data_IF_454544719800
#
_entry.id   IF_454544719800
#
_cell.length_a   1.000
_cell.length_b   1.000
_cell.length_c   1.000
_cell.angle_alpha   90.00
_cell.angle_beta   90.00
_cell.angle_gamma   90.00
#
_symmetry.space_group_name_H-M   'P 1'
#
loop_
_entity.id
_entity.type
_entity.pdbx_description
1 polymer ?
#
# COMPACT_ATOMS: atom_id res chain seq x y z
N UNK A 1 59.26 -27.28 23.78
CA UNK A 1 58.21 -25.67 23.64
C UNK A 1 57.21 -26.03 23.44
N UNK A 2 56.19 -26.03 24.61
CA UNK A 2 55.25 -25.88 24.31
C UNK A 2 54.38 -24.42 23.49
N UNK A 3 53.57 -24.29 23.04
CA UNK A 3 52.50 -23.06 22.30
C UNK A 3 53.07 -22.59 21.17
N UNK A 4 52.81 -23.69 20.00
CA UNK A 4 52.22 -23.57 19.13
C UNK A 4 51.01 -23.99 18.71
N UNK A 5 49.69 -23.90 18.90
CA UNK A 5 48.83 -24.43 18.80
C UNK A 5 47.81 -23.55 19.20
N UNK A 6 47.69 -22.75 20.08
CA UNK A 6 46.94 -21.28 20.15
C UNK A 6 46.66 -20.41 18.68
N UNK A 7 47.46 -20.48 17.82
CA UNK A 7 47.47 -19.19 17.23
C UNK A 7 46.09 -19.45 16.15
N UNK A 8 46.02 -20.38 15.86
CA UNK A 8 44.95 -20.85 14.52
C UNK A 8 43.82 -20.81 15.02
N UNK A 9 42.88 -20.56 16.31
CA UNK A 9 42.06 -20.77 17.00
C UNK A 9 41.42 -19.48 17.25
N UNK A 10 41.97 -18.29 16.74
CA UNK A 10 41.73 -16.57 17.36
C UNK A 10 41.41 -15.77 16.55
N UNK A 11 41.52 -16.85 14.80
CA UNK A 11 40.65 -16.30 13.96
C UNK A 11 39.83 -16.34 13.06
N UNK A 12 38.89 -16.95 13.84
CA UNK A 12 37.83 -17.22 13.05
C UNK A 12 36.36 -16.73 13.46
N UNK A 13 36.72 -15.48 14.26
CA UNK A 13 35.33 -14.91 14.55
C UNK A 13 35.18 -13.28 13.82
N UNK A 14 34.42 -13.64 12.99
CA UNK A 14 34.56 -12.09 11.74
C UNK A 14 33.93 -11.92 11.10
N UNK A 15 33.56 -13.21 10.25
CA UNK A 15 32.51 -13.39 8.96
C UNK A 15 31.18 -13.51 9.49
N UNK A 16 30.50 -12.23 10.15
CA UNK A 16 29.36 -12.36 10.14
C UNK A 16 28.72 -11.82 8.38
N UNK A 17 28.33 -12.35 7.35
CA UNK A 17 27.83 -12.22 6.40
C UNK A 17 27.02 -10.93 6.73
N UNK A 18 26.92 -9.65 6.26
CA UNK A 18 26.20 -8.79 6.23
C UNK A 18 24.75 -9.53 5.40
N UNK A 19 23.77 -10.05 6.15
CA UNK A 19 22.37 -9.60 5.63
C UNK A 19 21.92 -8.55 5.02
N UNK A 20 22.15 -8.87 4.00
CA UNK A 20 21.29 -7.26 3.14
C UNK A 20 19.88 -7.54 3.57
N UNK A 21 19.18 -6.89 4.27
CA UNK A 21 17.94 -6.58 4.53
C UNK A 21 17.23 -6.69 3.27
N UNK A 22 15.98 -7.62 2.67
CA UNK A 22 15.42 -7.55 1.64
C UNK A 22 13.72 -6.41 2.26
N UNK A 23 13.95 -6.14 1.45
CA UNK A 23 12.48 -5.19 2.14
C UNK A 23 11.34 -6.27 1.43
N UNK A 24 10.47 -6.80 2.30
CA UNK A 24 9.42 -7.45 2.18
C UNK A 24 8.31 -6.24 1.20
N UNK A 25 7.84 -6.36 0.28
CA UNK A 25 6.70 -5.69 -0.41
C UNK A 25 5.80 -6.70 -0.31
N UNK A 26 4.41 -6.29 -0.16
CA UNK A 26 3.28 -7.18 0.11
C UNK A 26 3.17 -7.67 -1.44
N UNK A 27 2.47 -8.84 -2.16
CA UNK A 27 2.41 -9.53 -2.67
C UNK A 27 3.52 -9.58 -4.10
N UNK A 28 4.63 -9.39 -3.53
CA UNK A 28 5.84 -9.76 -4.20
C UNK A 28 6.35 -11.49 -4.03
N UNK A 29 5.43 -11.58 -2.83
CA UNK A 29 5.68 -12.97 -2.72
C UNK A 29 4.40 -13.38 -2.80
N UNK A 30 4.20 -15.45 -3.33
CA UNK A 30 2.68 -15.99 -3.41
C UNK A 30 1.77 -15.75 -2.05
N UNK A 31 0.84 -14.90 -2.32
CA UNK A 31 -0.29 -15.24 -1.03
C UNK A 31 -1.55 -15.94 -1.80
N UNK A 32 -2.36 -16.44 -0.31
CA UNK A 32 -3.70 -16.64 -0.49
C UNK A 32 -4.72 -15.94 -0.69
N UNK A 33 -6.11 -16.25 -1.55
CA UNK A 33 -6.43 -14.60 -2.11
C UNK A 33 -7.91 -15.08 -3.12
N UNK A 34 -8.14 -14.39 -3.52
CA UNK A 34 -9.34 -14.86 -4.43
C UNK A 34 -9.36 -13.49 -5.27
N UNK A 35 -10.16 -13.58 -6.71
CA UNK A 35 -9.59 -12.77 -7.75
C UNK A 35 -11.29 -12.93 -8.30
N UNK A 36 -11.98 -11.84 -9.10
CA UNK A 36 -13.45 -11.64 -9.47
C UNK A 36 -12.86 -10.98 -10.80
N UNK A 37 -13.59 -11.62 -12.04
CA UNK A 37 -12.64 -11.47 -13.03
C UNK A 37 -13.85 -10.39 -13.61
N UNK A 38 -13.67 -9.51 -14.77
CA UNK A 38 -14.91 -7.95 -14.83
C UNK A 38 -16.05 -8.68 -15.95
N UNK A 39 -15.43 -9.75 -16.54
CA UNK A 39 -17.05 -10.42 -17.04
C UNK A 39 -17.60 -11.42 -16.42
N UNK A 40 -17.42 -12.41 -15.08
CA UNK A 40 -17.89 -12.79 -14.72
C UNK A 40 -19.08 -12.35 -13.57
N UNK A 41 -20.23 -12.71 -13.44
CA UNK A 41 -21.65 -12.92 -13.02
C UNK A 41 -21.57 -13.41 -11.50
N UNK A 42 -19.74 -12.70 -10.88
CA UNK A 42 -20.14 -12.97 -9.63
C UNK A 42 -19.07 -13.80 -9.20
N UNK A 43 -18.90 -14.71 -9.91
CA UNK A 43 -17.94 -15.81 -9.42
C UNK A 43 -16.74 -15.97 -9.28
N UNK A 44 -16.37 -15.95 -7.84
CA UNK A 44 -14.74 -15.71 -7.31
C UNK A 44 -14.03 -16.74 -7.68
N UNK A 45 -12.52 -16.81 -8.02
CA UNK A 45 -11.60 -17.38 -8.23
C UNK A 45 -10.53 -17.41 -6.88
N UNK A 46 -10.20 -18.56 -6.00
CA UNK A 46 -9.66 -18.60 -5.14
C UNK A 46 -8.33 -19.45 -5.65
N UNK A 47 -7.45 -18.55 -5.12
CA UNK A 47 -5.92 -18.83 -6.04
C UNK A 47 -4.78 -18.37 -4.95
N UNK A 48 -4.09 -18.91 -5.19
CA UNK A 48 -2.69 -18.26 -4.80
C UNK A 48 -1.95 -17.38 -5.25
N UNK A 49 -1.78 -15.84 -5.47
CA UNK A 49 -1.64 -14.59 -6.20
C UNK A 49 -0.38 -13.76 -5.59
N UNK A 50 0.22 -13.33 -6.86
CA UNK A 50 1.38 -11.66 -6.66
C UNK A 50 0.73 -11.23 -7.38
N UNK A 51 1.19 -9.47 -6.95
CA UNK A 51 1.05 -8.57 -8.06
C UNK A 51 2.31 -8.05 -8.09
N UNK A 52 1.78 -7.45 -9.29
CA UNK A 52 3.03 -6.37 -9.83
C UNK A 52 2.10 -5.39 -9.75
N UNK A 53 2.10 -4.18 -9.54
CA UNK A 53 1.54 -2.75 -9.02
C UNK A 53 1.90 -1.55 -10.40
N UNK A 54 3.33 -2.04 -10.20
CA UNK A 54 3.48 -0.87 -11.70
C UNK A 54 3.31 -1.04 -12.90
N UNK A 55 3.32 -2.49 -13.29
CA UNK A 55 2.69 -2.71 -14.37
C UNK A 55 1.13 -3.42 -14.48
N UNK A 56 0.25 -2.78 -13.22
CA UNK A 56 -1.03 -3.37 -13.32
C UNK A 56 -1.64 -4.91 -13.72
N UNK A 57 -0.82 -5.74 -13.07
CA UNK A 57 -0.95 -7.08 -13.76
C UNK A 57 -0.98 -7.90 -11.80
N UNK A 58 -1.77 -9.26 -11.95
CA UNK A 58 -1.65 -10.16 -11.20
C UNK A 58 -1.28 -11.37 -11.49
N UNK A 59 -0.71 -12.42 -10.83
CA UNK A 59 -0.04 -13.48 -11.23
C UNK A 59 -0.93 -14.32 -10.36
N UNK A 60 -1.77 -15.56 -11.52
CA UNK A 60 -2.24 -16.52 -10.45
C UNK A 60 -1.65 -17.87 -10.65
N UNK A 61 -1.22 -18.99 -9.61
CA UNK A 61 -0.62 -20.36 -9.34
C UNK A 61 -1.95 -20.96 -9.49
N UNK A 62 -2.10 -21.94 -10.83
CA UNK A 62 -3.01 -22.76 -11.24
C UNK A 62 -2.28 -24.14 -10.74
N UNK A 63 -3.36 -25.20 -10.35
CA UNK A 63 -3.21 -26.47 -9.77
C UNK A 63 -2.49 -27.54 -10.46
N UNK A 64 -1.86 -26.99 -12.14
CA UNK A 64 -1.22 -27.62 -12.99
C UNK A 64 -0.03 -27.40 -12.64
N UNK A 65 0.17 -26.39 -11.75
CA UNK A 65 1.89 -25.84 -11.53
C UNK A 65 1.91 -25.11 -12.74
N UNK A 66 1.11 -24.03 -13.64
CA UNK A 66 0.89 -22.92 -14.38
C UNK A 66 0.61 -21.37 -13.51
N UNK A 67 1.59 -20.74 -14.04
CA UNK A 67 1.24 -19.24 -13.80
C UNK A 67 0.34 -18.76 -14.79
N UNK A 68 -0.48 -18.08 -14.36
CA UNK A 68 -1.78 -17.37 -15.21
C UNK A 68 -1.39 -15.77 -14.89
N UNK A 69 -1.75 -15.14 -15.74
CA UNK A 69 -1.19 -13.57 -15.47
C UNK A 69 -2.58 -12.78 -16.05
N UNK A 70 -3.12 -11.79 -15.56
CA UNK A 70 -4.09 -11.08 -15.64
C UNK A 70 -3.51 -9.74 -15.83
N UNK A 71 -4.49 -9.10 -16.56
CA UNK A 71 -4.50 -7.32 -16.69
C UNK A 71 -5.37 -6.46 -15.95
N UNK A 72 -4.81 -5.53 -15.59
CA UNK A 72 -6.41 -4.60 -14.62
C UNK A 72 -7.78 -5.16 -15.57
N UNK A 73 -7.49 -4.32 -16.79
CA UNK A 73 -8.54 -4.80 -17.86
C UNK A 73 -9.39 -6.97 -17.77
N UNK A 74 -8.97 -7.34 -17.02
CA UNK A 74 -9.66 -8.40 -16.94
C UNK A 74 -10.28 -8.49 -15.52
N UNK A 75 -9.63 -7.62 -14.16
CA UNK A 75 -9.87 -7.64 -12.99
C UNK A 75 -10.92 -6.49 -12.56
N UNK A 76 -11.76 -7.13 -11.83
CA UNK A 76 -12.89 -6.24 -10.83
C UNK A 76 -12.60 -6.28 -9.54
N UNK A 77 -11.96 -7.09 -8.76
CA UNK A 77 -11.60 -7.19 -7.50
C UNK A 77 -10.95 -8.51 -6.94
N UNK A 78 -9.98 -8.09 -6.34
CA UNK A 78 -8.84 -9.16 -5.60
C UNK A 78 -9.27 -8.85 -4.01
N UNK A 79 -9.06 -10.06 -2.88
CA UNK A 79 -8.86 -10.32 -1.82
C UNK A 79 -7.50 -10.91 -1.80
N UNK A 80 -6.63 -10.23 -0.79
CA UNK A 80 -5.09 -10.78 -0.50
C UNK A 80 -4.89 -11.05 0.58
N UNK A 81 -4.48 -12.07 1.28
CA UNK A 81 -4.22 -12.33 2.54
C UNK A 81 -3.11 -11.65 3.09
N UNK A 82 -2.60 -10.82 3.97
CA UNK A 82 -1.82 -10.41 4.48
C UNK A 82 -1.35 -11.16 5.48
N UNK A 83 0.08 -11.86 5.73
CA UNK A 83 0.41 -12.68 6.45
C UNK A 83 1.37 -11.52 7.69
N UNK A 84 1.58 -10.64 7.48
CA UNK A 84 2.16 -9.50 8.21
C UNK A 84 1.36 -8.89 9.23
N UNK A 85 0.36 -8.24 8.84
CA UNK A 85 -0.71 -7.78 9.39
C UNK A 85 -2.07 -8.58 9.75
N UNK A 86 -1.79 -10.28 9.10
CA UNK A 86 -3.25 -11.01 9.26
C UNK A 86 -4.18 -10.58 9.06
N UNK A 87 -3.93 -9.99 8.51
CA UNK A 87 -6.03 -9.26 7.65
C UNK A 87 -5.80 -9.67 5.93
N UNK A 88 -7.28 -9.57 5.58
CA UNK A 88 -7.32 -9.43 4.45
C UNK A 88 -7.13 -8.07 3.64
N UNK A 89 -6.63 -7.80 2.34
CA UNK A 89 -6.54 -6.60 1.60
C UNK A 89 -7.48 -6.60 0.74
N UNK A 90 -8.23 -5.77 0.08
CA UNK A 90 -9.13 -5.80 -0.40
C UNK A 90 -8.39 -4.55 -1.97
N UNK A 91 -8.21 -4.93 -2.88
CA UNK A 91 -7.78 -4.25 -4.34
C UNK A 91 -9.16 -4.04 -5.29
N UNK A 92 -8.79 -3.35 -5.56
CA UNK A 92 -10.17 -3.00 -6.68
C UNK A 92 -9.70 -2.18 -7.99
N UNK A 93 -9.96 -2.23 -9.56
CA UNK A 93 -10.00 -1.45 -10.72
C UNK A 93 -10.98 -0.32 -10.26
N UNK A 94 -9.94 0.69 -11.24
CA UNK A 94 -10.76 1.65 -11.08
C UNK A 94 -10.07 2.63 -12.79
N UNK A 95 -10.29 3.30 -13.30
CA UNK A 95 -10.13 3.79 -14.54
C UNK A 95 -8.96 5.40 -13.42
N UNK A 96 -8.27 5.67 -14.10
CA UNK A 96 -7.33 6.27 -13.87
C UNK A 96 -6.60 6.41 -14.83
N UNK A 97 -5.94 7.65 -14.65
CA UNK A 97 -4.69 8.51 -15.76
C UNK A 97 -3.33 9.07 -14.58
N UNK A 98 -2.36 7.80 -15.27
CA UNK A 98 -1.16 7.54 -14.74
C UNK A 98 -0.36 8.64 -15.22
N UNK A 99 0.19 10.28 -14.75
CA UNK A 99 0.65 10.98 -15.47
C UNK A 99 -0.02 11.79 -16.54
N UNK A 100 -1.20 11.85 -16.06
CA UNK A 100 -2.35 13.06 -16.71
C UNK A 100 -2.19 12.74 -18.52
N UNK A 101 -1.86 11.63 -18.96
CA UNK A 101 -1.53 11.29 -20.62
C UNK A 101 -2.98 10.59 -20.90
N UNK A 102 -2.84 9.41 -20.42
CA UNK A 102 -4.09 8.51 -21.18
C UNK A 102 -4.89 7.31 -19.26
N UNK A 103 -6.28 7.74 -19.35
CA UNK A 103 -6.95 6.99 -18.37
C UNK A 103 -7.08 5.19 -19.01
N UNK A 104 -6.64 4.59 -17.68
CA UNK A 104 -6.25 3.51 -18.20
C UNK A 104 -6.42 2.42 -16.94
N UNK A 105 -7.59 1.19 -16.77
CA UNK A 105 -7.63 0.44 -15.64
C UNK A 105 -6.38 0.52 -15.25
N UNK A 106 -6.49 0.56 -13.52
CA UNK A 106 -5.47 0.75 -12.97
C UNK A 106 -5.78 -0.08 -11.28
N UNK A 107 -4.83 -1.04 -11.01
CA UNK A 107 -5.39 -1.85 -9.58
C UNK A 107 -4.99 -0.61 -7.85
N UNK A 108 -5.88 -0.70 -7.36
CA UNK A 108 -5.68 0.47 -6.14
C UNK A 108 -5.98 -0.71 -5.13
N UNK A 109 -4.95 -0.15 -3.62
CA UNK A 109 -5.67 -1.24 -2.32
C UNK A 109 -6.75 -0.30 -1.81
N UNK A 110 -7.79 -0.63 -1.51
CA UNK A 110 -8.95 0.26 -0.53
C UNK A 110 -8.49 -0.06 0.64
N UNK A 111 -7.74 1.34 1.52
CA UNK A 111 -7.97 1.36 2.42
C UNK A 111 -9.13 1.58 3.46
N UNK A 112 -9.82 2.56 2.80
CA UNK A 112 -11.01 3.49 3.81
C UNK A 112 -12.03 3.81 2.99
N UNK A 113 -13.21 3.25 3.16
CA UNK A 113 -14.23 3.64 2.26
C UNK A 113 -15.40 4.42 3.08
N UNK A 114 -15.80 5.55 2.15
CA UNK A 114 -16.93 6.23 2.87
C UNK A 114 -17.34 7.36 1.97
N UNK A 115 -17.52 8.78 2.55
CA UNK A 115 -17.78 10.04 1.70
C UNK A 115 -16.90 9.89 1.21
N UNK A 116 -15.34 9.56 1.83
CA UNK A 116 -14.24 9.55 0.82
C UNK A 116 -13.54 8.58 1.01
N UNK A 117 -12.93 8.39 -0.03
CA UNK A 117 -12.47 6.45 0.02
C UNK A 117 -11.00 7.18 0.34
N UNK A 118 -10.14 5.82 0.79
CA UNK A 118 -8.43 6.37 0.71
C UNK A 118 -8.38 5.14 -0.15
N UNK A 119 -7.45 5.42 -0.88
CA UNK A 119 -6.73 4.30 -1.54
C UNK A 119 -5.39 4.66 -1.77
N UNK A 120 -4.53 3.08 -1.93
CA UNK A 120 -3.05 3.17 -1.60
C UNK A 120 -2.97 2.06 -2.80
N UNK A 121 -1.29 2.74 -2.88
CA UNK A 121 -0.60 1.69 -4.18
C UNK A 121 0.84 1.85 -3.38
N UNK A 122 1.09 0.25 -3.37
CA UNK A 122 2.34 0.19 -2.72
C UNK A 122 3.56 0.57 -3.64
N UNK A 123 4.75 0.92 -3.41
CA UNK A 123 6.21 0.96 -4.25
C UNK A 123 7.18 0.72 -3.79
N UNK A 124 8.36 0.33 -4.26
CA UNK A 124 9.67 0.25 -3.70
C UNK A 124 10.32 1.98 -3.81
N UNK A 125 10.70 2.74 -2.83
CA UNK A 125 11.42 3.59 -3.15
C UNK A 125 13.05 3.55 -2.93
N UNK A 126 14.16 4.07 -3.49
CA UNK A 126 15.72 3.72 -2.45
C UNK A 126 16.25 4.84 -1.84
N UNK A 127 16.02 4.99 -0.72
CA UNK A 127 16.54 6.34 -0.01
C UNK A 127 17.79 6.05 0.19
N UNK A 128 18.85 7.40 0.17
CA UNK A 128 20.11 7.65 0.55
C UNK A 128 20.00 8.05 1.94
N UNK A 129 20.57 7.37 2.81
CA UNK A 129 20.76 7.58 4.18
C UNK A 129 22.90 7.76 4.50
N UNK A 130 22.85 8.15 5.54
CA UNK A 130 24.48 8.83 6.04
C UNK A 130 24.68 8.16 7.73
N UNK A 131 25.36 7.37 7.68
CA UNK A 131 25.76 6.90 8.97
C UNK A 131 27.30 6.88 8.80
N UNK A 132 27.84 7.81 10.39
CA UNK A 132 29.41 7.59 10.69
C UNK A 132 29.96 8.11 9.43
N UNK A 133 29.22 9.44 8.82
CA UNK A 133 29.81 9.77 7.41
C UNK A 133 30.31 8.93 6.30
N UNK A 134 29.29 7.46 6.11
CA UNK A 134 29.25 7.06 5.11
C UNK A 134 27.97 7.06 4.40
N UNK A 135 27.66 7.51 3.28
CA UNK A 135 26.65 7.30 2.13
C UNK A 135 26.61 5.66 2.00
N UNK A 136 25.03 5.54 2.28
CA UNK A 136 24.28 4.11 1.36
C UNK A 136 22.88 4.34 1.46
N UNK A 137 22.70 3.65 0.23
CA UNK A 137 21.06 3.62 -0.52
C UNK A 137 20.47 2.16 0.39
N UNK A 138 19.44 2.40 0.43
CA UNK A 138 18.26 1.22 1.00
C UNK A 138 17.33 1.41 0.15
N UNK A 139 16.48 0.25 0.11
CA UNK A 139 15.22 -0.28 -0.71
C UNK A 139 14.22 0.27 0.95
N UNK A 140 13.14 0.94 0.46
CA UNK A 140 12.05 1.23 1.25
C UNK A 140 10.64 1.21 0.87
N UNK A 141 9.74 0.46 1.35
CA UNK A 141 8.62 0.47 1.13
C UNK A 141 7.62 1.61 1.24
N UNK A 142 7.17 1.99 0.32
CA UNK A 142 6.70 3.40 0.61
C UNK A 142 4.86 3.38 0.03
N UNK A 143 4.18 4.15 -0.14
CA UNK A 143 2.64 4.43 -0.69
C UNK A 143 2.85 5.80 -1.53
N UNK A 144 1.95 5.35 -2.73
CA UNK A 144 1.01 6.40 -3.46
C UNK A 144 -0.16 6.42 -3.13
N UNK A 145 -1.03 7.59 -2.35
CA UNK A 145 -2.20 7.71 -1.47
C UNK A 145 -3.15 8.38 -2.71
N UNK A 146 -4.17 7.99 -2.61
CA UNK A 146 -5.08 8.68 -3.78
C UNK A 146 -6.56 9.20 -2.61
N UNK A 147 -7.32 9.66 -3.31
CA UNK A 147 -8.86 9.85 -2.79
C UNK A 147 -10.00 9.66 -3.89
N UNK A 148 -10.61 8.62 -3.51
CA UNK A 148 -12.00 8.53 -4.28
C UNK A 148 -13.31 9.17 -3.59
N UNK A 149 -14.02 9.92 -4.49
CA UNK A 149 -15.16 10.93 -4.43
C UNK A 149 -16.13 10.23 -4.93
N UNK A 150 -16.94 10.53 -4.54
CA UNK A 150 -18.57 10.06 -4.98
C UNK A 150 -18.94 10.27 -6.18
N UNK A 151 -18.40 11.60 -6.66
CA UNK A 151 -18.36 12.07 -8.58
C UNK A 151 -17.69 11.15 -9.53
N UNK A 152 -17.18 9.57 -8.55
CA UNK A 152 -16.74 8.72 -9.15
C UNK A 152 -14.73 9.15 -9.16
N UNK A 153 -14.15 10.42 -9.08
CA UNK A 153 -13.00 11.08 -9.38
C UNK A 153 -12.00 10.17 -8.23
N UNK A 154 -11.10 10.08 -8.72
CA UNK A 154 -9.89 9.82 -7.69
C UNK A 154 -8.79 10.58 -8.36
N UNK A 155 -8.20 11.23 -7.50
CA UNK A 155 -6.97 12.19 -7.17
C UNK A 155 -5.93 12.01 -6.78
N UNK A 156 -4.93 12.08 -6.81
CA UNK A 156 -3.48 11.91 -6.12
C UNK A 156 -3.65 12.71 -4.50
N UNK A 157 -3.29 12.41 -3.63
CA UNK A 157 -3.09 13.02 -2.64
C UNK A 157 -1.43 13.16 -2.35
N UNK A 158 -0.60 13.67 -2.30
CA UNK A 158 0.76 14.12 -2.37
C UNK A 158 1.60 14.04 -0.65
N UNK A 159 0.68 13.95 0.27
CA UNK A 159 1.25 13.48 1.58
C UNK A 159 1.29 14.99 2.13
N UNK A 160 1.04 16.64 1.78
CA UNK A 160 1.32 17.35 2.61
C UNK A 160 -0.33 18.27 3.13
N UNK A 161 -0.21 18.96 3.86
CA UNK A 161 -1.29 19.47 4.64
C UNK A 161 -1.90 20.39 3.86
N UNK A 162 -1.23 21.31 2.79
CA UNK A 162 -1.77 21.98 1.83
C UNK A 162 -2.39 21.46 0.45
N UNK A 163 -2.04 19.81 0.21
CA UNK A 163 -2.86 19.07 -0.69
C UNK A 163 -4.16 18.30 0.18
N UNK A 164 -4.20 18.40 1.43
CA UNK A 164 -5.36 17.82 2.08
C UNK A 164 -6.29 18.32 2.20
N UNK A 165 -5.84 20.04 2.44
CA UNK A 165 -6.80 20.90 3.18
C UNK A 165 -7.69 21.19 1.31
N UNK A 166 -6.59 21.49 0.33
CA UNK A 166 -7.23 21.54 -0.70
C UNK A 166 -8.18 20.31 -1.69
N UNK A 167 -7.97 19.25 -1.09
CA UNK A 167 -8.70 18.22 -1.83
C UNK A 167 -9.80 17.65 -0.93
N UNK A 168 -9.83 18.07 0.26
CA UNK A 168 -11.07 17.65 1.63
C UNK A 168 -11.38 19.09 2.03
N UNK A 169 -12.24 19.66 1.46
CA UNK A 169 -12.00 21.81 1.82
C UNK A 169 -13.22 21.42 2.88
N UNK A 170 -13.67 20.68 2.89
CA UNK A 170 -15.47 20.57 4.40
C UNK A 170 -14.16 20.24 5.16
N UNK A 171 -14.49 20.25 6.29
CA UNK A 171 -14.53 20.29 7.92
C UNK A 171 -13.09 20.25 7.55
N UNK A 172 -11.77 20.37 7.10
CA UNK A 172 -10.35 20.59 6.96
C UNK A 172 -10.05 21.57 7.72
N UNK A 173 -10.48 22.46 8.83
CA UNK A 173 -10.17 22.82 9.85
C UNK A 173 -10.44 22.04 11.41
N UNK A 174 -11.46 21.40 11.23
CA UNK A 174 -11.79 20.03 12.17
C UNK A 174 -10.71 19.28 12.52
N UNK A 175 -10.55 18.75 11.24
CA UNK A 175 -9.76 17.65 11.00
C UNK A 175 -8.16 18.08 11.06
N UNK A 176 -7.80 19.25 10.69
CA UNK A 176 -6.76 19.69 11.24
C UNK A 176 -6.31 19.60 12.70
N UNK A 177 -7.08 20.53 13.67
CA UNK A 177 -6.92 20.03 15.33
C UNK A 177 -6.90 18.57 15.76
N UNK A 178 -7.75 17.75 15.02
CA UNK A 178 -7.80 16.45 14.95
C UNK A 178 -6.54 15.71 15.23
N UNK A 179 -5.38 16.28 14.05
CA UNK A 179 -4.04 15.79 13.63
C UNK A 179 -3.40 16.01 14.61
N UNK A 180 -3.59 17.69 14.41
CA UNK A 180 -2.49 17.85 15.66
C UNK A 180 -2.50 17.62 16.95
N UNK A 181 -3.81 17.35 17.54
CA UNK A 181 -3.73 17.05 18.82
C UNK A 181 -3.33 15.57 18.99
N UNK A 182 -4.10 14.71 17.62
CA UNK A 182 -3.40 13.43 17.93
C UNK A 182 -2.11 12.72 17.74
N UNK A 183 -1.18 13.92 17.35
CA UNK A 183 0.13 14.06 16.54
C UNK A 183 0.24 12.87 15.41
N UNK A 184 -0.76 12.70 14.53
CA UNK A 184 -0.86 12.41 13.21
C UNK A 184 -0.22 13.06 11.90
N UNK A 185 0.59 12.00 11.04
CA UNK A 185 0.87 12.40 10.15
C UNK A 185 0.36 12.44 8.77
N UNK A 186 0.25 13.40 7.54
CA UNK A 186 0.00 13.73 6.76
C UNK A 186 -0.02 12.59 5.60
N UNK A 187 1.26 11.98 5.73
CA UNK A 187 2.12 11.28 4.71
C UNK A 187 1.66 9.42 5.45
N UNK A 188 1.97 9.05 6.67
CA UNK A 188 1.90 7.75 7.12
C UNK A 188 0.41 6.79 7.29
N UNK A 189 0.58 5.63 6.68
CA UNK A 189 -0.52 4.94 5.94
C UNK A 189 -1.53 4.29 7.32
N UNK A 190 -1.04 4.39 8.21
CA UNK A 190 -2.29 4.20 9.49
C UNK A 190 -2.36 5.28 9.90
N UNK A 191 -1.51 6.70 9.82
CA UNK A 191 -2.15 7.97 10.67
C UNK A 191 -3.55 8.00 9.49
N UNK A 192 -3.17 8.45 8.12
CA UNK A 192 -4.44 8.72 6.52
C UNK A 192 -5.36 7.43 7.35
N UNK A 193 -5.40 6.60 7.53
CA UNK A 193 -6.61 5.65 7.61
C UNK A 193 -7.64 6.30 8.75
N UNK A 194 -6.77 6.29 9.98
CA UNK A 194 -7.60 7.16 10.86
C UNK A 194 -7.84 8.56 10.85
N UNK A 195 -7.50 9.78 9.63
CA UNK A 195 -7.47 10.72 9.53
C UNK A 195 -9.23 10.84 8.56
N UNK A 196 -9.03 9.62 7.36
CA UNK A 196 -9.95 9.94 7.00
C UNK A 196 -11.26 9.16 7.24
N UNK A 197 -11.54 8.10 8.26
CA UNK A 197 -12.34 7.54 8.70
C UNK A 197 -13.09 8.52 10.01
N UNK A 198 -11.84 9.33 10.55
CA UNK A 198 -12.54 10.92 11.01
C UNK A 198 -13.45 11.80 10.61
N UNK A 199 -12.61 11.96 9.01
CA UNK A 199 -13.27 12.71 7.93
C UNK A 199 -14.58 12.10 8.04
N UNK A 200 -14.73 11.04 7.35
CA UNK A 200 -16.02 10.03 7.01
C UNK A 200 -17.08 10.17 8.23
N UNK A 201 -16.99 10.03 9.28
CA UNK A 201 -17.85 9.46 10.41
C UNK A 201 -18.15 11.27 10.83
N UNK A 202 -17.60 12.15 10.57
CA UNK A 202 -17.68 13.65 10.72
C UNK A 202 -18.69 14.25 10.04
N UNK A 203 -18.59 14.05 8.79
CA UNK A 203 -20.07 13.44 7.50
C UNK A 203 -20.71 13.41 7.70
N UNK A 204 -20.92 11.84 8.28
CA UNK A 204 -21.96 10.61 8.31
C UNK A 204 -22.93 11.29 9.76
N UNK A 205 -22.43 12.28 10.92
CA UNK A 205 -23.08 12.89 11.83
C UNK A 205 -24.08 14.08 11.22
N UNK A 206 -23.13 14.84 10.76
CA UNK A 206 -24.16 16.11 9.88
C UNK A 206 -25.67 15.75 9.14
N UNK A 207 -25.20 14.89 8.56
CA UNK A 207 -26.15 13.96 7.53
C UNK A 207 -27.21 13.52 8.54
N UNK A 208 -27.11 12.81 9.57
CA UNK A 208 -28.03 12.17 10.30
C UNK A 208 -28.79 13.49 11.30
N UNK A 209 -28.11 14.34 11.39
CA UNK A 209 -28.30 15.85 12.43
C UNK A 209 -29.56 16.52 11.36
N UNK A 210 -29.58 16.56 10.74
CA UNK A 210 -30.26 16.73 9.50
C UNK A 210 -31.74 16.96 9.70
N UNK A 211 -31.93 15.39 9.65
CA UNK A 211 -33.87 14.61 9.48
C UNK A 211 -33.71 14.62 10.93
N UNK A 212 -33.31 15.22 12.51
CA UNK A 212 -34.00 14.99 13.99
C UNK A 212 -34.18 16.35 13.49
#
# INVERSE_FOLDING_TARGET
MRITIYFFLAFSVLLIPSVQGQVNVFGADWVKGKLLLQDSEGDTIQCTLRFELDNNLVQIYLANNTVKTYTSRQIKWIQAYDPASKRDRNFYVFPYALNNRYVSPTIFEMLTEGTVSLLGREKIVVVQNTWAGSRFTQAQLSFDFYFGFADGKIRVYRGTRKDFEYLLKDKSGYIRTFIEDSGLRYNDKDDLIRIINQYNYSNYKDKVSKYE
#
